data_IF_606370019442
#
_entry.id   IF_606370019442
#
_cell.length_a   1.000
_cell.length_b   1.000
_cell.length_c   1.000
_cell.angle_alpha   90.00
_cell.angle_beta   90.00
_cell.angle_gamma   90.00
#
_symmetry.space_group_name_H-M   'P 1'
#
loop_
_entity.id
_entity.type
_entity.pdbx_description
1 polymer ?
#
# COMPACT_ATOMS: atom_id res chain seq x y z
N UNK A 1 8.28 -15.29 36.17
CA UNK A 1 8.18 -15.22 34.84
C UNK A 1 7.91 -14.05 34.27
N UNK A 2 8.56 -13.12 33.15
CA UNK A 2 8.51 -11.88 32.91
C UNK A 2 7.18 -12.54 30.84
N UNK A 3 6.49 -12.09 31.06
CA UNK A 3 5.80 -12.16 30.05
C UNK A 3 6.76 -11.04 28.75
N UNK A 4 7.41 -12.06 27.80
CA UNK A 4 8.10 -11.04 26.94
C UNK A 4 6.90 -10.44 25.80
N UNK A 5 6.48 -8.76 26.45
CA UNK A 5 5.86 -7.53 25.45
C UNK A 5 6.59 -8.40 23.83
N UNK A 6 4.75 -9.43 23.59
CA UNK A 6 5.40 -9.58 21.76
C UNK A 6 5.40 -8.10 21.06
N UNK A 7 6.80 -7.76 21.00
CA UNK A 7 6.84 -6.71 20.26
C UNK A 7 6.28 -7.13 18.54
N UNK A 8 5.67 -6.14 18.09
CA UNK A 8 5.51 -6.99 16.26
C UNK A 8 6.14 -6.97 15.78
N UNK A 9 6.22 -7.99 14.55
CA UNK A 9 7.22 -8.16 13.62
C UNK A 9 7.49 -7.22 13.07
N UNK A 10 9.09 -6.80 12.58
CA UNK A 10 9.48 -5.62 12.01
C UNK A 10 8.69 -5.80 10.86
N UNK A 11 8.42 -4.21 10.23
CA UNK A 11 7.50 -4.48 8.65
C UNK A 11 8.53 -4.57 8.02
N UNK A 12 7.86 -5.69 6.64
CA UNK A 12 9.04 -5.99 5.57
C UNK A 12 9.24 -5.03 5.20
N UNK A 13 10.59 -4.91 4.50
CA UNK A 13 11.13 -3.99 4.14
C UNK A 13 10.56 -2.69 3.01
N UNK A 14 9.58 -3.00 2.28
CA UNK A 14 8.91 -2.42 1.21
C UNK A 14 7.93 -1.31 2.41
N UNK A 15 7.62 -1.86 3.57
CA UNK A 15 6.10 -0.87 3.83
C UNK A 15 7.53 -0.28 4.85
N UNK A 16 8.04 -0.59 5.68
CA UNK A 16 9.39 0.22 6.29
C UNK A 16 9.55 1.47 5.24
N UNK A 17 9.81 1.08 4.25
CA UNK A 17 10.50 2.19 2.95
C UNK A 17 9.15 2.97 2.86
N UNK A 18 8.45 2.63 2.68
CA UNK A 18 6.73 3.14 2.53
C UNK A 18 6.83 4.67 3.65
N UNK A 19 6.83 3.83 4.64
CA UNK A 19 6.35 4.52 6.08
C UNK A 19 7.20 5.28 6.50
N UNK A 20 8.87 4.98 5.81
CA UNK A 20 9.90 6.35 6.25
C UNK A 20 10.34 7.26 5.31
N UNK A 21 9.88 7.07 4.25
CA UNK A 21 10.02 7.96 3.03
C UNK A 21 8.92 8.40 2.20
N UNK A 22 7.61 7.95 1.92
CA UNK A 22 6.62 8.08 1.44
C UNK A 22 5.42 8.57 2.33
N UNK A 23 5.06 7.84 3.61
CA UNK A 23 4.11 8.38 4.14
C UNK A 23 4.14 9.55 4.80
N UNK A 24 5.10 10.57 5.19
CA UNK A 24 5.25 11.86 5.47
C UNK A 24 4.81 12.58 3.73
N UNK A 25 4.77 11.92 3.13
CA UNK A 25 4.64 12.83 1.70
C UNK A 25 3.38 12.95 1.11
N UNK A 26 2.81 11.95 1.12
CA UNK A 26 1.46 11.64 1.30
C UNK A 26 0.21 11.57 2.49
N UNK A 27 0.65 11.92 4.01
CA UNK A 27 0.34 12.72 4.90
C UNK A 27 -0.31 14.25 4.90
N UNK A 28 0.92 15.15 4.26
CA UNK A 28 0.53 16.16 4.35
C UNK A 28 -0.59 16.85 3.68
N UNK A 29 -1.47 15.82 3.01
CA UNK A 29 -2.91 16.43 2.95
C UNK A 29 -3.68 15.03 3.28
N UNK A 30 -4.73 14.98 2.20
CA UNK A 30 -5.76 13.68 2.44
C UNK A 30 -4.98 12.60 1.40
N UNK A 31 -5.40 11.31 1.94
CA UNK A 31 -4.61 10.14 0.86
C UNK A 31 -5.31 10.55 -0.36
N UNK A 32 -4.70 10.21 -1.78
CA UNK A 32 -5.67 10.69 -2.69
C UNK A 32 -6.57 9.74 -2.57
N UNK A 33 -7.56 9.42 -3.47
CA UNK A 33 -8.36 8.08 -4.03
C UNK A 33 -7.98 7.22 -4.86
N UNK A 34 -6.78 7.97 -5.74
CA UNK A 34 -6.39 6.89 -6.46
C UNK A 34 -4.81 6.05 -5.60
N UNK A 35 -4.92 6.04 -4.35
CA UNK A 35 -4.00 5.48 -3.80
C UNK A 35 -4.25 4.37 -2.56
N UNK A 36 -3.93 3.23 -2.91
CA UNK A 36 -5.12 2.47 -2.00
C UNK A 36 -3.79 1.48 -1.00
N UNK A 37 -2.72 2.32 -0.77
CA UNK A 37 -1.62 1.34 0.06
C UNK A 37 -1.34 0.01 -0.31
N UNK A 38 -1.33 -1.01 0.91
CA UNK A 38 -0.73 -1.95 0.48
C UNK A 38 -1.73 -3.42 -0.02
N UNK A 39 -2.73 -2.88 -0.44
CA UNK A 39 -3.51 -4.25 -1.42
C UNK A 39 -2.98 -4.94 -1.94
N UNK A 40 -3.49 -6.30 -2.21
CA UNK A 40 -2.98 -7.46 -2.64
C UNK A 40 -3.14 -7.13 -4.47
N UNK A 41 -3.13 -7.72 -5.34
CA UNK A 41 -3.36 -7.87 -6.33
C UNK A 41 -4.79 -7.53 -6.97
N UNK A 42 -5.60 -9.07 -6.57
CA UNK A 42 -7.14 -9.47 -6.83
C UNK A 42 -7.93 -8.27 -5.99
N UNK A 43 -7.41 -7.64 -4.64
CA UNK A 43 -8.04 -6.53 -4.31
C UNK A 43 -8.50 -5.31 -5.27
N UNK A 44 -7.17 -5.27 -5.82
CA UNK A 44 -6.93 -3.83 -7.24
C UNK A 44 -7.59 -4.28 -8.48
N UNK A 45 -7.60 -5.42 -8.58
CA UNK A 45 -8.66 -6.20 -9.91
C UNK A 45 -9.99 -6.37 -8.91
N UNK A 46 -10.30 -6.14 -8.10
CA UNK A 46 -11.46 -6.09 -7.67
C UNK A 46 -12.13 -4.87 -8.13
N UNK A 47 -11.97 -3.94 -7.11
CA UNK A 47 -12.24 -2.49 -7.37
C UNK A 47 -12.14 -2.09 -8.54
N UNK A 48 -11.02 -1.83 -9.22
CA UNK A 48 -11.28 -2.30 -10.56
C UNK A 48 -12.15 -2.73 -11.61
N UNK A 49 -12.69 -3.76 -11.44
CA UNK A 49 -13.97 -4.41 -11.90
C UNK A 49 -15.37 -3.69 -11.59
N UNK A 50 -15.43 -2.69 -10.95
CA UNK A 50 -16.46 -2.14 -10.74
C UNK A 50 -16.04 -0.66 -11.35
N UNK A 51 -15.37 -0.37 -12.38
CA UNK A 51 -15.04 1.16 -12.24
C UNK A 51 -14.98 1.14 -13.99
N UNK A 52 -15.66 2.33 -14.60
CA UNK A 52 -14.95 2.68 -16.14
C UNK A 52 -13.75 2.10 -16.61
N UNK A 53 -13.66 2.20 -17.65
CA UNK A 53 -12.39 1.61 -18.47
C UNK A 53 -11.66 3.37 -18.66
N UNK A 54 -10.29 2.58 -18.59
CA UNK A 54 -9.07 3.93 -18.07
C UNK A 54 -9.39 4.48 -16.38
N UNK A 55 -9.66 3.89 -15.46
CA UNK A 55 -9.95 3.84 -14.16
C UNK A 55 -8.54 2.84 -14.19
N UNK A 56 -7.41 4.00 -13.04
CA UNK A 56 -6.37 3.50 -12.35
C UNK A 56 -6.23 3.69 -10.85
N UNK A 57 -5.31 2.72 -10.33
CA UNK A 57 -5.48 2.74 -9.02
C UNK A 57 -3.71 2.34 -8.63
N UNK A 58 -3.38 2.77 -7.79
CA UNK A 58 -1.69 2.81 -6.73
C UNK A 58 -1.78 2.71 -6.03
N UNK A 59 -0.87 1.12 -5.95
CA UNK A 59 -0.62 0.43 -4.47
C UNK A 59 0.92 -0.09 -4.18
N UNK A 60 1.30 -0.30 -2.86
CA UNK A 60 2.61 -0.99 -2.64
C UNK A 60 3.03 -1.97 -2.96
N UNK A 61 3.88 -1.89 -3.74
CA UNK A 61 4.14 -3.38 -4.61
C UNK A 61 4.37 -4.81 -3.12
N UNK A 62 4.05 -5.99 -3.88
CA UNK A 62 4.19 -6.75 -2.68
C UNK A 62 5.35 -7.44 -3.13
N UNK A 63 5.87 -7.57 -3.68
CA UNK A 63 7.27 -8.48 -4.65
C UNK A 63 8.62 -7.33 -4.28
N UNK A 64 8.27 -6.04 -4.71
CA UNK A 64 9.50 -5.14 -3.96
C UNK A 64 8.83 -3.83 -3.60
N UNK A 65 10.39 -2.99 -2.97
CA UNK A 65 10.30 -1.81 -2.76
C UNK A 65 9.82 -0.90 -3.87
N UNK A 66 8.71 -0.10 -3.83
CA UNK A 66 7.83 0.88 -4.45
C UNK A 66 6.59 0.77 -4.58
N UNK A 67 6.03 1.50 -5.94
CA UNK A 67 4.51 1.12 -6.09
C UNK A 67 4.37 0.19 -7.58
N UNK A 68 3.00 -0.24 -7.20
CA UNK A 68 2.83 -0.83 -8.79
C UNK A 68 1.18 -0.39 -9.06
N UNK A 69 1.02 0.14 -10.65
CA UNK A 69 -0.12 0.59 -11.04
C UNK A 69 -0.79 -0.10 -11.44
N UNK A 70 -2.07 -0.46 -10.75
CA UNK A 70 -3.48 -1.28 -11.62
C UNK A 70 -4.12 -0.50 -12.33
N UNK A 71 -4.30 -0.94 -13.86
CA UNK A 71 -5.37 -0.53 -14.60
C UNK A 71 -6.38 -1.34 -14.92
N UNK A 72 -7.46 -0.59 -15.41
CA UNK A 72 -9.01 -1.48 -16.33
C UNK A 72 -8.95 -0.91 -17.64
#
# INVERSE_FOLDING_TARGET
>A
MAEAERLPPPLPPRLDWFVHTQMGQLAQGSVPEWFHGAISREAAEDLLASEPLGSFLIRVSHSHVGYTLSYR
#
